data_IF_635523734727
#
_entry.id   IF_635523734727
#
_cell.length_a   1.000
_cell.length_b   1.000
_cell.length_c   1.000
_cell.angle_alpha   90.00
_cell.angle_beta   90.00
_cell.angle_gamma   90.00
#
_symmetry.space_group_name_H-M   'P 1'
#
loop_
_entity.id
_entity.type
_entity.pdbx_description
1 polymer ?
#
# COMPACT_ATOMS: atom_id res chain seq x y z
N UNK A 1 4.60 2.01 -9.31
CA UNK A 1 5.16 0.62 -9.81
C UNK A 1 5.68 -0.20 -9.07
N UNK A 2 6.73 0.39 -8.20
CA UNK A 2 7.96 -0.19 -7.17
C UNK A 2 6.84 -0.97 -6.04
N UNK A 3 6.39 0.11 -5.60
CA UNK A 3 5.64 0.02 -4.44
C UNK A 3 4.64 -1.60 -4.71
N UNK A 4 4.16 -1.35 -5.81
CA UNK A 4 3.05 -2.92 -5.95
C UNK A 4 3.96 -3.99 -6.10
N UNK A 5 5.17 -3.70 -7.17
CA UNK A 5 5.89 -5.12 -7.58
C UNK A 5 6.17 -5.45 -5.47
N UNK A 6 6.56 -4.64 -4.52
CA UNK A 6 7.28 -4.98 -3.48
C UNK A 6 6.03 -5.76 -2.86
N UNK A 7 5.14 -4.68 -2.31
CA UNK A 7 3.85 -5.77 -1.61
C UNK A 7 3.47 -6.60 -2.65
N UNK A 8 3.17 -7.17 -3.81
CA UNK A 8 2.75 -8.69 -4.45
C UNK A 8 4.05 -9.90 -3.54
N UNK A 9 4.91 -8.92 -3.87
CA UNK A 9 6.01 -9.98 -3.34
C UNK A 9 6.50 -10.32 -2.09
N UNK A 10 6.20 -9.14 -1.28
CA UNK A 10 5.37 -9.30 0.50
C UNK A 10 4.73 -10.37 0.69
N UNK A 11 3.48 -10.03 -0.15
CA UNK A 11 2.04 -10.77 -0.05
C UNK A 11 2.18 -12.70 -0.46
N UNK A 12 3.25 -12.51 -1.40
CA UNK A 12 4.07 -13.69 -1.38
C UNK A 12 4.62 -14.73 -0.38
N UNK A 13 5.09 -14.46 0.13
CA UNK A 13 5.61 -14.37 1.01
C UNK A 13 5.35 -14.52 2.55
N UNK A 14 3.82 -14.40 2.62
CA UNK A 14 3.13 -14.46 3.52
C UNK A 14 3.19 -13.63 4.83
N UNK A 15 3.77 -11.94 4.26
CA UNK A 15 3.70 -11.20 5.08
C UNK A 15 2.82 -10.04 5.12
N UNK A 16 1.87 -9.83 6.40
CA UNK A 16 0.82 -8.94 6.24
C UNK A 16 1.30 -7.68 6.01
N UNK A 17 0.74 -7.31 4.51
CA UNK A 17 1.05 -5.97 4.39
C UNK A 17 0.24 -4.72 4.05
N UNK A 18 0.54 -3.70 4.43
CA UNK A 18 -0.36 -2.24 4.95
C UNK A 18 0.43 -1.36 3.84
N UNK A 19 -0.24 -0.93 2.98
CA UNK A 19 0.29 0.27 2.17
C UNK A 19 -0.26 1.69 3.07
N UNK A 20 0.34 2.54 2.93
CA UNK A 20 0.04 4.32 3.32
C UNK A 20 -0.44 4.70 1.77
N UNK A 21 -2.06 4.79 1.61
CA UNK A 21 -2.14 5.48 0.15
C UNK A 21 -2.08 6.87 -0.12
N UNK A 22 -1.78 7.65 0.82
CA UNK A 22 -1.29 9.10 0.83
C UNK A 22 -0.03 9.73 1.04
N UNK A 23 0.35 8.18 1.38
CA UNK A 23 2.14 8.25 1.47
C UNK A 23 2.59 8.12 -0.08
N UNK A 24 2.52 7.79 -0.80
CA UNK A 24 2.42 6.91 -2.18
C UNK A 24 2.10 7.75 -3.39
N UNK A 25 2.63 7.77 -4.50
CA UNK A 25 2.54 8.65 -5.98
C UNK A 25 2.83 7.77 -7.15
N UNK A 26 2.10 7.74 -8.33
CA UNK A 26 2.65 7.08 -9.63
C UNK A 26 2.78 8.71 -10.44
N UNK A 27 3.45 8.64 -11.39
CA UNK A 27 3.73 10.03 -12.49
C UNK A 27 2.04 10.24 -13.24
N UNK A 28 1.35 9.03 -13.31
CA UNK A 28 -0.20 8.94 -14.03
C UNK A 28 -1.39 8.84 -12.79
N UNK A 29 -2.23 9.95 -12.31
CA UNK A 29 -3.15 9.45 -11.31
C UNK A 29 -4.12 8.38 -12.14
N UNK A 30 -4.40 8.34 -12.95
CA UNK A 30 -5.00 6.30 -13.71
C UNK A 30 -4.08 5.59 -12.95
N UNK A 31 -2.75 5.74 -13.19
CA UNK A 31 -2.25 4.58 -13.16
C UNK A 31 -2.28 4.55 -11.03
N UNK A 32 -1.93 5.36 -10.61
CA UNK A 32 -2.08 5.20 -9.06
C UNK A 32 -3.17 4.44 -8.75
N UNK A 33 -4.25 5.03 -9.19
CA UNK A 33 -5.64 4.44 -9.06
C UNK A 33 -5.56 3.02 -9.23
N UNK A 34 -4.93 2.48 -10.33
CA UNK A 34 -5.61 1.18 -10.15
C UNK A 34 -4.30 0.27 -9.79
N UNK A 35 -3.60 1.03 -9.45
CA UNK A 35 -2.13 0.33 -8.21
C UNK A 35 -2.64 0.04 -7.31
N UNK A 36 -3.95 0.94 -6.71
CA UNK A 36 -4.31 0.82 -5.31
C UNK A 36 -5.46 -0.17 -5.33
N UNK A 37 -6.40 -0.01 -6.36
CA UNK A 37 -7.45 -0.98 -6.46
C UNK A 37 -7.13 -2.27 -6.51
N UNK A 38 -5.43 -2.76 -7.52
CA UNK A 38 -5.00 -4.26 -7.11
C UNK A 38 -5.04 -4.43 -5.91
N UNK A 39 -4.06 -3.68 -5.45
CA UNK A 39 -3.21 -3.77 -4.33
C UNK A 39 -4.68 -4.73 -3.21
N UNK A 40 -5.44 -3.21 -3.02
CA UNK A 40 -6.62 -3.94 -1.79
C UNK A 40 -7.31 -5.12 -2.56
N UNK A 41 -7.61 -5.07 -3.17
CA UNK A 41 -7.97 -7.03 -4.02
C UNK A 41 -7.63 -7.99 -3.28
N UNK A 42 -6.18 -7.78 -3.71
CA UNK A 42 -5.78 -9.01 -3.00
C UNK A 42 -3.87 -8.85 -2.27
N UNK A 43 -3.51 -8.16 -1.99
CA UNK A 43 -2.01 -8.21 -2.07
C UNK A 43 -1.74 -7.29 -0.32
N UNK A 44 -3.15 -5.90 -0.13
CA UNK A 44 -2.24 -5.27 0.81
C UNK A 44 -3.67 -4.70 1.36
N UNK A 45 -3.41 -4.25 2.52
CA UNK A 45 -4.18 -3.52 3.09
C UNK A 45 -4.04 -1.97 3.15
N UNK A 46 -4.94 -1.48 2.21
CA UNK A 46 -4.67 0.05 2.07
C UNK A 46 -5.19 0.80 3.62
N UNK A 47 -4.25 1.70 3.95
CA UNK A 47 -4.24 2.56 5.22
C UNK A 47 -4.08 4.30 4.91
N UNK A 48 -4.58 5.03 5.49
CA UNK A 48 -3.76 6.65 5.45
C UNK A 48 -2.42 6.74 6.80
N UNK A 49 -2.19 7.93 5.86
CA UNK A 49 -1.19 8.03 7.29
C UNK A 49 -1.26 8.52 8.68
N UNK A 50 -2.59 9.04 8.89
CA UNK A 50 -3.45 9.36 9.94
C UNK A 50 -3.48 7.57 10.53
N UNK A 51 -4.39 6.68 10.24
CA UNK A 51 -4.30 5.34 10.39
C UNK A 51 -2.87 5.01 11.14
N UNK A 52 -1.78 5.12 10.24
CA UNK A 52 -0.57 4.08 10.70
C UNK A 52 0.08 5.28 11.79
N UNK A 53 -0.16 6.63 11.60
CA UNK A 53 0.72 7.10 12.93
C UNK A 53 -0.37 6.56 14.23
N UNK A 54 -1.78 6.68 13.92
CA UNK A 54 -2.06 6.44 15.52
C UNK A 54 -2.29 4.41 15.96
N UNK A 55 -1.36 3.93 15.09
CA UNK A 55 -1.42 2.74 15.26
C UNK A 55 0.15 2.59 15.69
N UNK A 56 0.85 2.98 14.70
CA UNK A 56 2.52 2.70 15.31
C UNK A 56 3.11 4.04 15.50
N UNK A 57 2.61 5.17 15.92
CA UNK A 57 3.05 6.69 15.59
C UNK A 57 4.34 6.77 17.14
N UNK A 58 3.80 5.78 18.51
CA UNK A 58 4.03 5.63 19.93
C UNK A 58 5.13 4.58 20.15
N UNK A 59 5.19 3.66 18.90
CA UNK A 59 6.28 2.40 19.36
C UNK A 59 7.86 3.10 19.61
#
# INVERSE_FOLDING_TARGET
MCVESTARDAAQRDYRTFVVKDATADIEVIRHERALINLEFGFAHLISVADATAKWGNC
#
